data_IF_941073160988
#
_entry.id   IF_941073160988
#
_cell.length_a   1.000
_cell.length_b   1.000
_cell.length_c   1.000
_cell.angle_alpha   90.00
_cell.angle_beta   90.00
_cell.angle_gamma   90.00
#
_symmetry.space_group_name_H-M   'P 1'
#
loop_
_entity.id
_entity.type
_entity.pdbx_description
1 polymer ?
#
# COMPACT_ATOMS: atom_id res chain seq x y z
N UNK A 1 -38.00 6.53 28.41
CA UNK A 1 -36.30 7.25 27.97
C UNK A 1 -35.73 6.12 27.50
N UNK A 2 -36.01 6.16 25.79
CA UNK A 2 -35.39 4.89 25.07
C UNK A 2 -34.40 5.59 24.76
N UNK A 3 -32.77 5.40 25.59
CA UNK A 3 -31.76 5.93 24.84
C UNK A 3 -31.28 4.66 23.46
N UNK A 4 -31.66 5.51 22.10
CA UNK A 4 -31.30 5.42 21.35
C UNK A 4 -29.61 4.87 21.09
N UNK A 5 -29.77 3.61 21.24
CA UNK A 5 -28.37 3.21 21.27
C UNK A 5 -27.50 3.56 19.47
N UNK A 6 -26.49 4.42 20.27
CA UNK A 6 -26.45 4.98 18.71
C UNK A 6 -25.39 3.79 18.36
N UNK A 7 -25.87 3.19 16.99
CA UNK A 7 -25.30 1.87 16.55
C UNK A 7 -23.72 2.35 16.03
N UNK A 8 -22.86 1.88 16.40
CA UNK A 8 -21.56 2.50 16.63
C UNK A 8 -21.30 1.46 15.32
N UNK A 9 -21.45 1.95 13.77
CA UNK A 9 -21.37 1.56 12.26
C UNK A 9 -19.90 1.15 12.58
N UNK A 10 -20.06 0.26 11.96
CA UNK A 10 -18.23 -1.40 11.72
C UNK A 10 -17.76 0.04 10.34
N UNK A 11 -17.22 0.62 11.35
CA UNK A 11 -15.87 1.09 10.14
C UNK A 11 -15.68 0.37 8.63
N UNK A 12 -16.76 1.12 7.89
CA UNK A 12 -16.54 0.33 6.50
C UNK A 12 -15.41 0.86 5.59
N UNK A 13 -15.12 0.47 4.61
CA UNK A 13 -14.16 0.04 3.35
C UNK A 13 -15.49 0.73 2.42
N UNK A 14 -14.89 2.18 1.44
CA UNK A 14 -16.15 2.63 0.62
C UNK A 14 -15.63 1.83 -0.44
N UNK A 15 -16.27 1.20 -1.22
CA UNK A 15 -15.82 0.94 -2.93
C UNK A 15 -16.22 1.57 -3.68
N UNK A 16 -15.93 2.39 -4.93
CA UNK A 16 -16.18 2.77 -5.75
C UNK A 16 -16.23 1.57 -7.13
N UNK A 17 -17.34 1.63 -7.75
CA UNK A 17 -17.42 0.28 -9.37
C UNK A 17 -17.88 0.96 -10.08
N UNK A 18 -16.81 1.20 -11.65
CA UNK A 18 -17.71 1.05 -12.42
C UNK A 18 -17.81 0.01 -13.28
N UNK A 19 -19.04 -0.65 -13.50
CA UNK A 19 -19.26 -1.92 -14.35
C UNK A 19 -20.09 -1.42 -15.32
N UNK A 20 -19.76 -2.76 -16.43
CA UNK A 20 -20.90 -2.13 -18.04
C UNK A 20 -22.15 -3.13 -17.82
N UNK A 21 -22.30 -3.70 -16.71
CA UNK A 21 -23.28 -4.87 -16.71
C UNK A 21 -23.85 -4.87 -15.57
N UNK A 22 -25.43 -4.97 -15.26
CA UNK A 22 -26.66 -4.88 -14.22
C UNK A 22 -25.95 -5.75 -13.22
N UNK A 23 -25.86 -7.09 -14.27
CA UNK A 23 -25.86 -8.47 -13.20
C UNK A 23 -24.16 -8.46 -12.66
N UNK A 24 -23.39 -7.61 -12.71
CA UNK A 24 -22.16 -7.54 -12.24
C UNK A 24 -22.37 -6.40 -10.86
N UNK A 25 -22.86 -5.50 -11.05
CA UNK A 25 -23.38 -4.71 -10.01
C UNK A 25 -24.60 -5.68 -9.14
N UNK A 26 -25.21 -5.74 -9.16
CA UNK A 26 -26.25 -7.01 -8.51
C UNK A 26 -25.20 -7.97 -7.62
N UNK A 27 -24.77 -8.88 -8.62
CA UNK A 27 -23.62 -9.64 -7.92
C UNK A 27 -22.39 -9.25 -6.97
N UNK A 28 -21.93 -8.27 -7.01
CA UNK A 28 -20.79 -7.30 -6.36
C UNK A 28 -21.91 -6.21 -5.02
N UNK A 29 -22.65 -6.26 -5.29
CA UNK A 29 -23.59 -5.76 -4.25
C UNK A 29 -23.94 -6.71 -3.41
N UNK A 30 -23.82 -8.04 -3.72
CA UNK A 30 -24.72 -9.40 -2.89
C UNK A 30 -22.89 -9.83 -1.89
N UNK A 31 -22.42 -9.42 -2.95
CA UNK A 31 -20.63 -9.94 -1.90
C UNK A 31 -20.37 -8.96 -0.99
N UNK A 32 -20.36 -7.80 -1.35
CA UNK A 32 -19.58 -6.96 -0.53
C UNK A 32 -20.75 -6.34 0.38
N UNK A 33 -22.03 -6.34 0.38
CA UNK A 33 -22.61 -5.50 0.90
C UNK A 33 -22.97 -6.75 2.13
N UNK A 34 -22.29 -6.27 3.02
CA UNK A 34 -22.84 -7.34 4.76
C UNK A 34 -21.63 -7.46 5.78
N UNK A 35 -20.62 -7.48 5.34
CA UNK A 35 -19.55 -7.54 6.03
C UNK A 35 -18.67 -6.73 6.54
N UNK A 36 -17.64 -5.66 5.85
CA UNK A 36 -16.41 -4.49 5.86
C UNK A 36 -16.79 -3.66 4.97
N UNK A 37 -17.50 -4.05 3.83
CA UNK A 37 -17.54 -3.10 2.58
C UNK A 37 -18.94 -1.93 2.49
N UNK A 38 -18.74 -0.91 1.89
CA UNK A 38 -20.00 0.31 1.74
C UNK A 38 -19.63 0.28 0.28
N UNK A 39 -20.71 -0.08 -0.84
CA UNK A 39 -20.69 0.19 -2.63
C UNK A 39 -21.52 1.23 -3.03
N UNK A 40 -20.80 1.93 -3.81
CA UNK A 40 -21.20 2.76 -5.10
C UNK A 40 -20.99 2.42 -6.33
N UNK A 41 -22.23 2.19 -6.96
CA UNK A 41 -22.18 2.00 -8.28
C UNK A 41 -22.13 2.91 -8.95
N UNK A 42 -21.69 3.34 -9.92
CA UNK A 42 -21.20 4.98 -10.82
C UNK A 42 -21.04 4.48 -12.17
N UNK A 43 -21.87 5.30 -13.23
CA UNK A 43 -21.91 4.58 -14.70
C UNK A 43 -21.00 5.56 -15.06
N UNK A 44 -20.68 5.57 -16.54
CA UNK A 44 -19.34 6.10 -16.86
C UNK A 44 -19.73 7.74 -17.29
N UNK A 45 -21.05 8.01 -17.07
CA UNK A 45 -21.33 9.50 -17.10
C UNK A 45 -21.15 10.61 -16.08
N UNK A 46 -21.23 9.63 -14.93
CA UNK A 46 -21.66 10.19 -12.76
C UNK A 46 -20.28 9.71 -12.49
N UNK A 47 -19.45 8.70 -13.19
CA UNK A 47 -18.09 8.22 -12.56
C UNK A 47 -17.41 9.15 -12.00
N UNK A 48 -16.95 10.35 -12.65
CA UNK A 48 -15.91 11.30 -12.67
C UNK A 48 -16.18 12.13 -11.82
N UNK A 49 -17.59 12.63 -11.62
CA UNK A 49 -17.99 13.71 -10.54
C UNK A 49 -18.64 13.00 -9.11
N UNK A 50 -18.65 11.72 -9.15
CA UNK A 50 -18.86 11.08 -7.92
C UNK A 50 -17.16 10.82 -7.09
N UNK A 51 -16.61 10.48 -8.29
CA UNK A 51 -14.91 10.52 -7.58
C UNK A 51 -14.43 11.68 -7.48
N UNK A 52 -14.44 12.65 -8.35
CA UNK A 52 -14.75 14.07 -7.82
C UNK A 52 -14.81 15.02 -6.27
N UNK A 53 -15.99 14.20 -5.84
CA UNK A 53 -17.00 14.74 -4.59
C UNK A 53 -16.48 13.71 -3.40
N UNK A 54 -15.80 12.66 -3.98
CA UNK A 54 -15.58 11.38 -2.66
C UNK A 54 -14.32 11.39 -2.84
N UNK A 55 -13.38 12.01 -3.59
CA UNK A 55 -12.17 11.83 -3.19
C UNK A 55 -11.52 11.16 -1.88
N UNK A 56 -12.01 11.70 -1.20
CA UNK A 56 -11.49 11.37 0.35
C UNK A 56 -12.69 10.44 0.78
N UNK A 57 -13.55 9.89 0.44
CA UNK A 57 -14.49 8.83 0.81
C UNK A 57 -14.44 7.39 0.59
N UNK A 58 -13.95 7.10 -0.91
CA UNK A 58 -13.44 6.09 -1.68
C UNK A 58 -12.19 5.83 -1.07
N UNK A 59 -11.73 4.15 -1.19
CA UNK A 59 -10.90 3.76 -0.41
C UNK A 59 -10.22 3.13 -1.33
N UNK A 60 -10.92 2.21 -2.63
CA UNK A 60 -11.13 1.22 -3.80
C UNK A 60 -11.49 1.59 -4.75
N UNK A 61 -11.37 1.41 -5.97
CA UNK A 61 -11.97 1.81 -7.31
C UNK A 61 -11.93 -0.19 -7.82
N UNK A 62 -13.04 -0.52 -8.69
CA UNK A 62 -13.38 -1.39 -9.38
C UNK A 62 -13.39 -1.04 -10.73
N UNK A 63 -12.67 -1.36 -11.76
CA UNK A 63 -12.74 -1.06 -12.86
C UNK A 63 -13.42 -2.24 -13.75
N UNK A 64 -14.14 -2.58 -14.82
CA UNK A 64 -14.23 -3.38 -15.82
C UNK A 64 -13.51 -2.83 -17.22
N UNK A 65 -12.78 -3.87 -17.40
CA UNK A 65 -11.72 -3.49 -18.66
C UNK A 65 -12.88 -3.27 -19.82
N UNK A 66 -13.07 -2.33 -20.48
CA UNK A 66 -14.23 -1.85 -21.41
C UNK A 66 -13.08 -0.89 -22.00
N UNK A 67 -13.29 -0.88 -23.43
CA UNK A 67 -12.80 0.51 -24.68
C UNK A 67 -12.84 1.97 -23.88
N UNK A 68 -13.87 2.09 -23.01
CA UNK A 68 -14.09 3.56 -22.56
C UNK A 68 -13.04 3.37 -21.42
N UNK A 69 -12.56 2.92 -20.68
CA UNK A 69 -11.60 2.61 -19.44
C UNK A 69 -10.65 3.73 -19.95
N UNK A 70 -9.95 3.50 -20.82
CA UNK A 70 -8.80 4.48 -21.18
C UNK A 70 -8.72 5.96 -20.71
N UNK A 71 -10.08 6.14 -21.30
CA UNK A 71 -10.55 7.44 -21.28
C UNK A 71 -10.74 8.17 -19.78
N UNK A 72 -11.46 7.23 -18.89
CA UNK A 72 -11.80 7.39 -17.41
C UNK A 72 -10.01 7.59 -16.42
N UNK A 73 -9.19 6.44 -16.87
CA UNK A 73 -8.13 6.51 -16.58
C UNK A 73 -7.37 8.21 -16.98
N UNK A 74 -7.29 8.44 -17.96
CA UNK A 74 -6.41 9.63 -18.30
C UNK A 74 -6.95 11.03 -17.86
N UNK A 75 -8.13 10.88 -17.67
CA UNK A 75 -8.61 11.67 -16.85
C UNK A 75 -8.46 12.01 -15.32
N UNK A 76 -8.64 10.53 -14.66
CA UNK A 76 -8.49 10.12 -12.92
C UNK A 76 -6.59 10.99 -12.93
N UNK A 77 -5.65 10.21 -13.92
CA UNK A 77 -4.30 11.20 -14.29
C UNK A 77 -4.44 12.59 -14.09
N UNK A 78 -4.92 12.89 -14.95
CA UNK A 78 -5.07 14.35 -14.97
C UNK A 78 -5.13 15.26 -14.10
N UNK A 79 -6.18 14.68 -12.75
CA UNK A 79 -6.56 15.40 -11.99
C UNK A 79 -5.69 14.82 -10.58
N UNK A 80 -4.54 14.04 -11.00
CA UNK A 80 -3.95 13.95 -9.98
C UNK A 80 -4.55 12.57 -8.73
N UNK A 81 -5.88 12.04 -9.33
CA UNK A 81 -6.57 11.19 -8.39
C UNK A 81 -5.86 9.28 -8.49
N UNK A 82 -5.28 9.42 -7.71
CA UNK A 82 -4.76 7.67 -7.32
C UNK A 82 -5.52 6.60 -6.09
N UNK A 83 -6.34 6.14 -6.51
CA UNK A 83 -6.59 4.66 -5.62
C UNK A 83 -6.28 3.93 -5.85
N UNK A 84 -6.10 3.12 -5.23
CA UNK A 84 -6.17 0.99 -5.42
C UNK A 84 -7.14 0.62 -6.28
N UNK A 85 -6.81 -0.32 -6.85
CA UNK A 85 -7.82 -0.73 -8.21
C UNK A 85 -7.74 -2.40 -8.11
N UNK A 86 -8.87 -2.16 -8.48
CA UNK A 86 -8.92 -3.76 -8.91
C UNK A 86 -9.57 -3.78 -10.32
N UNK A 87 -9.27 -4.11 -11.28
CA UNK A 87 -9.58 -4.50 -12.59
C UNK A 87 -10.35 -6.06 -13.38
N UNK A 88 -11.51 -5.68 -13.60
CA UNK A 88 -11.79 -6.93 -13.93
C UNK A 88 -12.10 -7.34 -15.21
N UNK A 89 -11.14 -8.30 -15.96
CA UNK A 89 -10.87 -8.96 -17.11
C UNK A 89 -12.15 -9.43 -17.36
N UNK A 90 -12.93 -8.81 -18.95
CA UNK A 90 -14.24 -9.26 -19.52
C UNK A 90 -13.65 -9.84 -20.46
N UNK A 91 -13.77 -11.44 -20.36
CA UNK A 91 -13.35 -12.16 -21.81
C UNK A 91 -14.03 -11.93 -23.01
N UNK A 92 -13.91 -10.51 -23.39
CA UNK A 92 -14.09 -10.14 -24.40
C UNK A 92 -13.75 -11.63 -25.66
N UNK A 93 -14.35 -12.53 -26.20
CA UNK A 93 -13.95 -13.62 -27.26
C UNK A 93 -13.36 -13.29 -28.56
N UNK A 94 -12.28 -12.34 -28.36
CA UNK A 94 -11.52 -12.16 -29.50
C UNK A 94 -10.45 -13.31 -29.39
N UNK A 95 -10.65 -14.03 -31.01
CA UNK A 95 -10.24 -15.24 -31.54
C UNK A 95 -8.63 -15.34 -31.10
N UNK A 96 -8.29 -16.66 -30.72
CA UNK A 96 -7.08 -17.19 -30.47
C UNK A 96 -6.20 -17.14 -31.87
N UNK A 97 -5.64 -15.83 -32.43
CA UNK A 97 -4.79 -15.84 -33.21
C UNK A 97 -3.30 -15.76 -32.76
N UNK A 98 -3.33 -17.26 -33.39
CA UNK A 98 -2.23 -17.63 -33.03
C UNK A 98 -0.85 -17.34 -33.36
N UNK A 99 -0.25 -16.41 -32.48
CA UNK A 99 1.30 -16.58 -32.63
C UNK A 99 2.09 -16.28 -31.42
N UNK A 100 3.30 -17.05 -31.20
CA UNK A 100 4.66 -17.81 -30.49
C UNK A 100 5.39 -16.87 -30.70
N UNK A 101 5.84 -16.80 -29.39
CA UNK A 101 7.58 -16.10 -29.59
C UNK A 101 7.46 -14.46 -29.33
N UNK A 102 7.27 -14.40 -27.69
CA UNK A 102 8.24 -13.15 -27.13
C UNK A 102 8.00 -13.68 -26.02
N UNK A 103 9.22 -14.34 -25.25
CA UNK A 103 9.59 -14.29 -23.99
C UNK A 103 10.04 -12.91 -23.42
N UNK A 104 9.57 -11.65 -23.93
CA UNK A 104 9.83 -10.01 -23.61
C UNK A 104 8.59 -9.53 -23.53
N UNK A 105 8.07 -10.23 -22.89
CA UNK A 105 6.48 -9.37 -22.35
C UNK A 105 6.89 -8.93 -20.94
N UNK A 106 7.40 -7.72 -20.49
CA UNK A 106 7.32 -6.87 -19.74
C UNK A 106 6.09 -6.89 -19.41
N UNK A 107 5.79 -7.45 -18.12
CA UNK A 107 4.84 -7.55 -17.24
C UNK A 107 4.12 -5.62 -17.27
N UNK A 108 4.81 -4.60 -17.00
CA UNK A 108 4.78 -3.49 -17.48
C UNK A 108 4.12 -2.29 -18.51
N UNK A 109 4.34 -3.26 -19.32
CA UNK A 109 3.10 -2.35 -20.56
C UNK A 109 1.56 -2.44 -20.61
N UNK A 110 1.15 -3.43 -19.57
CA UNK A 110 0.17 -3.47 -19.70
C UNK A 110 -1.04 -3.42 -18.53
N UNK A 111 -0.16 -1.89 -17.59
CA UNK A 111 -1.05 -1.53 -16.66
C UNK A 111 -1.95 -0.75 -17.11
N UNK A 112 -2.91 -0.42 -17.23
CA UNK A 112 -4.30 0.56 -17.17
C UNK A 112 -4.49 1.63 -16.68
N UNK A 113 -4.03 1.49 -15.29
CA UNK A 113 -4.55 2.68 -14.02
C UNK A 113 -3.25 3.22 -13.18
N UNK A 114 -2.82 1.72 -12.78
CA UNK A 114 -1.56 1.97 -11.92
C UNK A 114 -0.90 0.79 -11.87
N UNK A 115 0.54 0.82 -11.43
CA UNK A 115 1.46 -0.28 -11.62
C UNK A 115 0.82 -1.24 -10.12
N UNK A 116 -0.29 -0.67 -9.12
CA UNK A 116 -0.27 -1.70 -7.92
C UNK A 116 -1.75 -2.18 -8.09
N UNK A 117 -2.31 -2.55 -9.52
CA UNK A 117 -3.37 -3.06 -10.45
C UNK A 117 -3.74 -4.32 -10.02
N UNK A 118 -4.43 -4.99 -9.41
CA UNK A 118 -4.95 -6.27 -9.17
C UNK A 118 -6.04 -6.49 -10.33
N UNK A 119 -5.45 -7.52 -11.43
CA UNK A 119 -5.94 -7.68 -12.72
C UNK A 119 -6.86 -9.12 -12.11
N UNK A 120 -7.98 -9.37 -12.30
CA UNK A 120 -8.80 -10.62 -11.74
C UNK A 120 -9.95 -10.79 -12.76
N UNK A 121 -9.59 -12.63 -13.17
CA UNK A 121 -10.66 -13.08 -13.91
C UNK A 121 -12.25 -13.09 -13.39
N UNK A 122 -13.31 -13.09 -14.01
CA UNK A 122 -14.66 -13.19 -13.45
C UNK A 122 -14.90 -14.39 -12.27
N UNK A 123 -13.82 -14.77 -11.85
CA UNK A 123 -13.72 -15.81 -10.66
C UNK A 123 -14.69 -15.23 -9.14
N UNK A 124 -15.62 -15.44 -8.59
CA UNK A 124 -16.23 -14.86 -7.65
C UNK A 124 -15.45 -14.96 -6.44
N UNK A 125 -15.04 -16.29 -6.50
CA UNK A 125 -14.49 -16.52 -5.28
C UNK A 125 -13.06 -15.77 -4.59
N UNK A 126 -12.27 -14.86 -5.33
CA UNK A 126 -11.63 -14.03 -4.50
C UNK A 126 -11.12 -12.23 -5.08
N UNK A 127 -12.62 -12.22 -5.05
CA UNK A 127 -12.64 -10.61 -5.31
C UNK A 127 -12.48 -10.07 -3.93
N UNK A 128 -12.89 -10.59 -3.06
CA UNK A 128 -12.51 -10.03 -1.19
C UNK A 128 -11.20 -9.82 -1.01
N UNK A 129 -10.26 -10.50 -1.67
CA UNK A 129 -8.76 -11.09 -1.33
C UNK A 129 -8.08 -10.26 -2.43
N UNK A 130 -8.81 -9.69 -3.22
CA UNK A 130 -8.29 -8.96 -4.74
C UNK A 130 -8.19 -7.22 -4.19
N UNK A 131 -9.59 -6.79 -3.67
CA UNK A 131 -9.71 -5.75 -2.91
C UNK A 131 -8.50 -5.82 -1.87
N UNK A 132 -8.07 -6.68 -0.76
CA UNK A 132 -7.27 -6.57 0.25
C UNK A 132 -5.92 -6.69 -0.38
N UNK A 133 -5.51 -7.04 -1.47
CA UNK A 133 -4.51 -7.46 -2.28
C UNK A 133 -4.11 -5.70 -3.07
N UNK A 134 -5.11 -4.89 -3.64
CA UNK A 134 -4.79 -3.96 -3.87
C UNK A 134 -5.05 -2.83 -3.65
N UNK A 135 -5.35 -2.83 -2.18
CA UNK A 135 -4.74 -1.80 -1.33
C UNK A 135 -3.36 -2.33 -0.76
N UNK A 136 -3.12 -3.57 -0.16
CA UNK A 136 -2.01 -3.85 0.28
C UNK A 136 -0.51 -3.39 -0.86
N UNK A 137 -1.07 -3.65 -2.18
CA UNK A 137 0.07 -3.24 -2.82
C UNK A 137 -0.06 -1.52 -3.57
N UNK A 138 -1.24 -0.80 -3.47
CA UNK A 138 -1.42 0.40 -3.27
C UNK A 138 -0.87 1.03 -2.44
N UNK A 139 -0.73 0.72 -1.16
CA UNK A 139 0.05 0.65 -0.12
C UNK A 139 1.55 0.87 0.14
N UNK A 140 2.18 -0.13 -1.00
CA UNK A 140 3.63 -0.08 -1.11
C UNK A 140 3.71 0.74 -2.11
N UNK A 141 3.13 1.56 -3.13
CA UNK A 141 3.84 2.40 -4.06
C UNK A 141 4.51 3.28 -3.47
N UNK A 142 4.31 3.43 -2.17
CA UNK A 142 5.06 4.91 -0.73
C UNK A 142 6.55 4.80 -1.24
N UNK A 143 7.11 5.52 -1.09
CA UNK A 143 8.81 5.97 -0.96
C UNK A 143 9.44 5.04 0.03
N UNK A 144 8.34 4.03 0.77
CA UNK A 144 8.55 2.89 1.71
C UNK A 144 9.20 1.89 0.90
N UNK A 145 8.13 1.55 0.18
CA UNK A 145 8.78 -0.25 -0.85
C UNK A 145 9.18 0.49 -2.18
N UNK A 146 10.21 0.64 -2.25
CA UNK A 146 11.19 1.05 -3.43
C UNK A 146 11.64 -0.82 -3.90
N UNK A 147 10.15 -0.81 -5.32
CA UNK A 147 10.75 -2.08 -5.83
C UNK A 147 11.02 -1.43 -6.94
N UNK A 148 11.17 -2.26 -8.36
CA UNK A 148 12.56 -2.30 -9.37
C UNK A 148 12.08 -0.45 -10.40
N UNK A 149 12.83 0.22 -10.51
CA UNK A 149 13.03 1.35 -10.95
C UNK A 149 12.68 1.51 -12.74
N UNK A 150 11.80 1.03 -12.98
CA UNK A 150 11.44 0.93 -14.25
C UNK A 150 10.59 1.86 -15.54
N UNK A 151 9.03 2.40 -13.89
CA UNK A 151 8.74 3.44 -14.42
C UNK A 151 8.29 4.62 -14.40
N UNK A 152 9.73 5.22 -13.05
CA UNK A 152 9.69 6.50 -12.56
C UNK A 152 10.02 7.70 -13.96
N UNK A 153 10.05 7.42 -15.05
CA UNK A 153 10.51 8.63 -16.43
C UNK A 153 9.40 8.82 -17.29
N UNK A 154 7.75 8.42 -16.92
CA UNK A 154 6.98 9.16 -17.60
C UNK A 154 5.96 10.14 -17.41
N UNK A 155 5.43 9.90 -15.82
CA UNK A 155 4.64 10.87 -15.38
C UNK A 155 4.96 11.48 -13.64
N UNK A 156 6.15 11.87 -13.82
CA UNK A 156 7.00 12.37 -12.22
C UNK A 156 6.70 13.57 -12.38
N UNK A 157 5.14 14.57 -12.63
CA UNK A 157 4.73 15.91 -12.09
C UNK A 157 5.22 15.65 -10.62
N UNK A 158 6.18 16.59 -10.19
CA UNK A 158 6.18 16.30 -8.35
C UNK A 158 4.68 16.34 -7.72
N UNK A 159 3.76 17.15 -8.20
CA UNK A 159 2.43 17.00 -7.71
C UNK A 159 1.83 16.05 -7.79
N UNK A 160 1.65 14.93 -8.43
CA UNK A 160 1.76 13.51 -8.66
C UNK A 160 1.58 12.59 -7.79
N UNK A 161 3.46 12.68 -7.19
CA UNK A 161 4.03 12.07 -6.17
C UNK A 161 3.97 12.59 -4.71
N UNK A 162 3.52 14.09 -4.59
CA UNK A 162 3.21 14.37 -3.28
C UNK A 162 1.56 13.80 -2.49
N UNK A 163 0.51 14.23 -4.35
CA UNK A 163 -0.59 13.90 -3.70
C UNK A 163 -0.92 12.40 -4.12
N UNK A 164 0.42 11.71 -4.33
CA UNK A 164 -0.21 9.87 -3.95
C UNK A 164 0.67 9.91 -2.42
N UNK A 165 1.88 10.42 -2.08
CA UNK A 165 2.29 9.70 -0.81
C UNK A 165 1.28 10.55 0.25
N UNK A 166 0.53 11.72 0.06
CA UNK A 166 -0.71 12.28 0.98
C UNK A 166 -2.11 11.19 0.77
N UNK A 167 -2.24 10.99 -0.26
CA UNK A 167 -3.59 10.51 -0.36
C UNK A 167 -3.40 8.56 0.21
N UNK A 168 -1.92 8.45 0.37
CA UNK A 168 -1.36 6.65 0.64
C UNK A 168 -1.38 6.68 2.15
N UNK A 169 -1.07 8.20 2.81
CA UNK A 169 -0.77 8.26 4.18
C UNK A 169 -2.32 8.63 4.87
N UNK A 170 -3.16 9.50 4.22
CA UNK A 170 -4.65 9.57 4.43
C UNK A 170 -5.22 8.02 4.27
N UNK A 171 -5.14 7.18 3.64
CA UNK A 171 -5.67 5.87 3.47
C UNK A 171 -5.20 5.42 4.28
N UNK A 172 -4.04 4.99 4.31
CA UNK A 172 -3.00 4.19 5.71
C UNK A 172 -3.76 4.25 7.02
N UNK A 173 -3.46 5.93 7.37
CA UNK A 173 -4.12 6.16 8.39
C UNK A 173 -5.30 5.88 8.33
N UNK A 174 -6.44 5.91 7.43
CA UNK A 174 -8.16 5.57 7.62
C UNK A 174 -8.56 4.10 7.85
N UNK A 175 -7.22 3.48 7.01
CA UNK A 175 -7.70 1.69 7.32
C UNK A 175 -7.27 1.62 8.32
N UNK A 176 -6.04 2.26 8.78
CA UNK A 176 -5.52 1.90 10.28
C UNK A 176 -6.67 2.21 11.45
N UNK A 177 -7.40 3.61 11.32
CA UNK A 177 -8.71 3.62 12.27
C UNK A 177 -9.70 2.69 11.75
N UNK A 178 -9.85 2.27 10.82
CA UNK A 178 -11.08 1.86 10.01
C UNK A 178 -11.09 0.35 10.63
N UNK A 179 -9.92 -0.55 10.00
CA UNK A 179 -9.86 -1.91 9.67
C UNK A 179 -9.23 -2.62 10.91
N UNK A 180 -8.67 -1.54 11.29
CA UNK A 180 -7.44 -2.06 12.17
C UNK A 180 -6.33 -2.61 11.12
N UNK A 181 -4.97 -3.10 11.98
CA UNK A 181 -4.05 -3.62 10.73
C UNK A 181 -4.61 -4.99 10.52
N UNK A 182 -5.71 -6.14 10.84
CA UNK A 182 -6.14 -6.94 10.29
C UNK A 182 -6.86 -7.03 9.16
N UNK A 183 -7.08 -5.88 8.72
CA UNK A 183 -7.55 -5.83 7.39
C UNK A 183 -6.58 -5.95 5.99
N UNK A 184 -5.82 -5.43 5.96
CA UNK A 184 -4.85 -4.74 5.07
C UNK A 184 -3.27 -5.64 5.02
N UNK A 185 -3.10 -5.61 6.49
CA UNK A 185 -1.80 -6.61 6.42
C UNK A 185 -2.09 -8.15 6.69
N UNK A 186 -2.83 -8.60 6.62
CA UNK A 186 -2.87 -10.18 6.98
C UNK A 186 -2.56 -10.59 5.84
N UNK A 187 -3.04 -10.54 4.50
CA UNK A 187 -2.20 -11.29 3.29
C UNK A 187 -0.72 -10.48 2.94
N UNK A 188 -0.14 -10.78 3.26
CA UNK A 188 1.40 -10.36 3.11
C UNK A 188 1.68 -11.10 1.61
N UNK A 189 2.25 -10.29 0.71
CA UNK A 189 2.49 -11.54 -0.77
C UNK A 189 3.70 -11.64 -0.92
N UNK A 190 4.01 -13.53 -0.51
CA UNK A 190 5.05 -14.13 -0.29
C UNK A 190 6.17 -14.21 -0.95
N UNK A 191 6.01 -13.42 -2.25
CA UNK A 191 6.88 -13.25 -3.58
C UNK A 191 7.59 -11.79 -3.43
N UNK A 192 6.93 -10.59 -2.24
CA UNK A 192 7.82 -9.70 -1.83
C UNK A 192 8.51 -9.85 -0.74
N UNK A 193 8.73 -11.21 0.17
CA UNK A 193 9.57 -11.64 0.67
C UNK A 193 10.94 -11.43 0.68
N UNK A 194 12.01 -10.32 1.84
CA UNK A 194 13.49 -10.56 1.45
C UNK A 194 14.22 -11.72 1.30
N UNK A 195 13.68 -13.04 1.23
CA UNK A 195 14.90 -14.20 1.24
C UNK A 195 13.85 -14.34 -0.15
N UNK A 196 13.17 -14.14 -0.72
CA UNK A 196 12.94 -14.49 -2.43
C UNK A 196 13.10 -13.13 -3.29
N UNK A 197 13.62 -11.79 -3.18
CA UNK A 197 14.58 -10.98 -3.70
C UNK A 197 15.43 -11.68 -4.28
N UNK A 198 16.03 -11.00 -5.30
CA UNK A 198 17.49 -11.09 -5.78
C UNK A 198 18.35 -10.41 -5.16
N UNK A 199 19.72 -10.83 -4.76
CA UNK A 199 21.13 -10.44 -4.28
C UNK A 199 21.10 -8.60 -4.38
N UNK A 200 21.18 -8.58 -5.84
CA UNK A 200 20.90 -6.99 -6.01
C UNK A 200 19.95 -6.50 -5.92
N UNK A 201 18.66 -6.75 -5.81
CA UNK A 201 17.25 -6.43 -4.85
C UNK A 201 17.76 -6.22 -3.22
N UNK A 202 18.08 -7.34 -2.79
CA UNK A 202 18.52 -7.29 -1.39
C UNK A 202 18.95 -6.74 -0.75
N UNK A 203 20.18 -5.92 -1.47
CA UNK A 203 21.43 -5.17 -1.53
C UNK A 203 20.54 -3.69 -1.39
N UNK A 204 19.48 -3.44 -2.19
CA UNK A 204 19.15 -2.12 -2.65
C UNK A 204 18.01 -1.80 -1.39
N UNK A 205 17.73 -2.91 -1.06
CA UNK A 205 16.51 -2.81 -0.43
C UNK A 205 17.39 -2.82 1.48
N UNK A 206 18.60 -3.43 1.52
CA UNK A 206 19.14 -3.26 2.40
C UNK A 206 19.67 -1.53 2.66
N UNK A 207 20.60 -0.97 1.62
CA UNK A 207 20.69 0.47 2.01
C UNK A 207 19.64 0.83 2.01
N UNK A 208 18.37 1.47 1.61
CA UNK A 208 17.41 1.94 1.85
C UNK A 208 16.64 1.83 3.02
N UNK A 209 16.48 0.72 3.46
CA UNK A 209 16.62 0.52 4.95
C UNK A 209 17.32 1.08 6.28
N UNK A 210 18.58 1.11 5.76
CA UNK A 210 19.68 1.35 6.47
C UNK A 210 19.43 2.96 6.57
N UNK A 211 19.48 3.43 5.44
CA UNK A 211 18.97 5.10 5.30
C UNK A 211 17.94 5.33 6.08
N UNK A 212 16.95 5.22 5.95
CA UNK A 212 15.67 5.30 6.37
C UNK A 212 15.70 5.00 7.78
N UNK A 213 16.30 4.64 8.68
CA UNK A 213 16.08 4.01 10.20
C UNK A 213 17.43 5.06 10.53
N UNK A 214 18.17 5.33 10.04
CA UNK A 214 19.24 6.48 9.84
C UNK A 214 18.39 7.87 10.36
N UNK A 215 17.56 8.30 9.33
CA UNK A 215 17.26 9.15 9.43
C UNK A 215 15.93 9.58 10.71
N UNK A 216 15.12 8.36 10.50
CA UNK A 216 14.78 7.93 12.01
C UNK A 216 15.59 8.23 13.48
N UNK A 217 16.95 7.67 13.83
CA UNK A 217 17.77 7.86 14.51
C UNK A 217 17.95 8.82 14.50
N UNK A 218 18.33 10.21 13.76
CA UNK A 218 18.97 11.32 13.93
C UNK A 218 17.78 12.34 14.37
N UNK A 219 16.63 11.66 14.05
CA UNK A 219 15.25 13.23 13.71
C UNK A 219 14.48 12.50 15.64
N UNK A 220 14.55 10.99 15.61
CA UNK A 220 13.97 10.90 17.13
C UNK A 220 13.84 11.89 18.38
N UNK A 221 14.72 12.25 18.91
CA UNK A 221 14.83 13.58 19.72
C UNK A 221 14.61 14.93 19.07
N UNK A 222 13.84 15.03 17.83
CA UNK A 222 13.44 16.34 17.62
C UNK A 222 12.36 16.56 17.73
N UNK A 223 12.00 17.80 18.32
CA UNK A 223 10.14 18.00 18.70
C UNK A 223 9.35 18.21 17.72
N UNK A 224 9.95 18.95 16.26
CA UNK A 224 9.20 18.95 15.54
C UNK A 224 9.17 17.73 13.66
N UNK A 225 10.19 16.51 14.35
CA UNK A 225 9.87 15.70 13.44
C UNK A 225 8.63 14.99 12.76
N UNK A 226 8.59 14.70 11.86
CA UNK A 226 8.15 13.66 11.10
C UNK A 226 8.51 12.22 11.70
N UNK A 227 8.71 12.05 12.62
CA UNK A 227 9.50 10.68 13.12
C UNK A 227 8.71 9.78 13.72
N UNK A 228 7.14 9.87 13.94
CA UNK A 228 6.23 8.90 13.97
C UNK A 228 5.77 8.61 12.86
N UNK A 229 5.71 9.06 11.94
CA UNK A 229 5.46 8.65 10.39
C UNK A 229 6.46 7.72 9.86
N UNK A 230 7.74 7.83 9.95
CA UNK A 230 8.64 7.92 9.65
C UNK A 230 9.28 6.48 10.14
N UNK A 231 9.01 6.26 11.79
CA UNK A 231 8.49 5.12 11.77
C UNK A 231 7.74 3.97 11.89
N UNK A 232 6.62 4.46 11.52
CA UNK A 232 5.14 3.73 11.14
C UNK A 232 5.61 3.04 9.64
N UNK A 233 6.24 3.75 8.81
CA UNK A 233 6.38 3.63 7.49
C UNK A 233 7.61 3.03 7.51
N UNK A 234 8.37 2.73 8.34
CA UNK A 234 10.12 1.93 8.13
C UNK A 234 9.35 0.80 8.86
N UNK A 235 8.17 0.04 9.75
CA UNK A 235 7.79 -1.00 10.30
C UNK A 235 7.09 -1.31 9.50
N UNK A 236 6.16 -0.78 8.97
CA UNK A 236 5.28 -1.28 7.36
C UNK A 236 6.40 -2.11 6.54
N UNK A 237 7.34 -1.44 6.17
CA UNK A 237 8.30 -1.78 5.35
C UNK A 237 8.63 -3.04 5.49
N UNK A 238 9.79 -3.41 6.58
CA UNK A 238 9.89 -4.14 7.68
C UNK A 238 9.01 -5.84 7.13
N UNK A 239 7.16 -5.05 8.24
CA UNK A 239 6.53 -6.08 8.49
C UNK A 239 6.49 -7.04 6.72
N UNK A 240 5.57 -6.19 5.40
CA UNK A 240 5.58 -6.74 4.72
C UNK A 240 6.97 -7.35 3.93
N UNK A 241 7.76 -6.82 4.15
CA UNK A 241 9.12 -7.80 3.61
C UNK A 241 9.52 -8.77 4.33
N UNK A 242 9.19 -9.17 5.53
CA UNK A 242 9.10 -9.97 6.40
C UNK A 242 10.69 -10.45 6.97
N UNK A 243 10.82 -9.26 7.47
CA UNK A 243 12.36 -9.15 7.86
C UNK A 243 12.19 -9.56 9.05
N UNK A 244 13.59 -10.19 9.28
CA UNK A 244 13.95 -10.83 10.96
C UNK A 244 14.08 -9.83 11.55
N UNK A 245 13.75 -9.51 13.22
CA UNK A 245 13.93 -8.52 14.23
C UNK A 245 15.23 -8.19 14.31
N UNK A 246 16.69 -9.46 14.22
CA UNK A 246 17.70 -9.55 14.14
C UNK A 246 18.36 -8.60 13.17
N UNK A 247 18.26 -8.46 11.63
CA UNK A 247 18.27 -7.40 10.77
C UNK A 247 18.48 -6.04 11.11
N UNK A 248 17.23 -5.63 12.29
CA UNK A 248 16.99 -4.48 12.68
C UNK A 248 17.90 -4.11 13.87
N UNK A 249 18.24 -5.05 14.23
CA UNK A 249 19.55 -5.13 15.68
C UNK A 249 20.74 -4.74 15.02
N UNK A 250 21.02 -5.54 13.61
CA UNK A 250 22.13 -5.73 12.76
C UNK A 250 22.80 -4.09 12.59
N UNK A 251 21.02 -3.26 11.81
CA UNK A 251 21.58 -2.04 10.95
C UNK A 251 21.89 -1.35 12.28
N UNK A 252 21.07 -1.21 13.65
CA UNK A 252 21.31 -0.64 14.68
C UNK A 252 22.50 -0.70 15.11
N UNK A 253 23.18 -1.99 15.05
CA UNK A 253 24.60 -1.52 15.63
C UNK A 253 26.04 -1.10 14.94
N UNK A 254 25.57 -1.71 13.30
CA UNK A 254 26.11 -1.15 12.61
C UNK A 254 26.47 0.71 12.64
N UNK A 255 25.11 1.15 12.57
CA UNK A 255 25.20 2.32 12.79
C UNK A 255 25.75 3.08 14.09
N UNK A 256 25.05 2.71 15.02
CA UNK A 256 25.58 2.71 16.60
C UNK A 256 27.82 2.93 16.30
N UNK A 257 28.16 2.14 15.92
CA UNK A 257 29.56 1.99 15.49
C UNK A 257 29.90 2.98 14.28
N UNK A 258 29.47 3.26 13.63
CA UNK A 258 29.77 4.35 12.30
C UNK A 258 29.38 5.69 13.08
N UNK A 259 28.65 6.22 14.32
CA UNK A 259 28.56 7.27 15.09
C UNK A 259 29.57 7.62 15.52
N UNK A 260 29.52 6.27 16.31
CA UNK A 260 30.71 6.26 17.37
C UNK A 260 32.21 6.74 16.90
N UNK A 261 32.53 5.91 16.05
CA UNK A 261 34.00 6.57 14.96
C UNK A 261 33.84 8.16 14.88
N UNK A 262 32.55 8.56 14.39
CA UNK A 262 32.42 10.11 13.99
C UNK A 262 32.58 10.97 15.03
N UNK A 263 31.74 10.43 16.33
CA UNK A 263 32.08 11.42 17.11
C UNK A 263 33.44 11.25 17.78
N UNK A 264 34.41 10.31 17.93
CA UNK A 264 35.54 10.36 18.43
C UNK A 264 36.11 10.91 17.62
N UNK A 265 36.23 11.16 16.09
CA UNK A 265 37.31 11.83 15.56
C UNK A 265 36.54 13.26 15.42
N UNK A 266 35.88 13.43 15.91
CA UNK A 266 34.83 15.03 16.66
C UNK A 266 35.37 15.37 17.75
N UNK A 267 36.02 14.13 18.81
CA UNK A 267 35.94 14.68 20.00
C UNK A 267 35.10 14.78 21.15
N UNK A 268 34.02 14.08 20.35
CA UNK A 268 32.66 13.97 21.52
C UNK A 268 32.55 12.79 22.43
N UNK A 269 31.88 13.01 23.39
CA UNK A 269 31.22 11.86 24.12
C UNK A 269 30.58 10.80 23.13
N UNK A 270 30.42 9.48 23.39
CA UNK A 270 29.64 8.32 23.19
C UNK A 270 28.89 8.53 23.63
N UNK A 271 28.34 8.50 25.00
CA UNK A 271 27.18 8.47 25.90
C UNK A 271 26.14 8.73 25.33
N UNK A 272 26.01 9.43 24.61
CA UNK A 272 24.60 10.31 24.22
C UNK A 272 24.17 9.18 23.12
N UNK A 273 25.16 7.71 22.29
CA UNK A 273 24.49 6.61 21.84
C UNK A 273 23.46 5.96 22.49
N UNK A 274 23.57 6.05 24.08
CA UNK A 274 22.98 5.28 24.69
C UNK A 274 21.63 5.53 24.29
N UNK A 275 20.93 6.64 24.35
CA UNK A 275 19.75 7.23 24.15
C UNK A 275 18.83 6.57 23.40
N UNK A 276 19.60 6.29 22.09
CA UNK A 276 19.43 5.69 20.72
C UNK A 276 18.53 4.11 20.87
N UNK A 277 19.01 3.59 21.97
CA UNK A 277 18.37 2.51 22.52
C UNK A 277 16.70 2.65 22.12
N UNK A 278 16.32 3.66 22.95
CA UNK A 278 14.85 4.11 23.11
C UNK A 278 14.06 3.98 21.70
N UNK A 279 14.90 4.45 20.65
CA UNK A 279 14.06 4.48 19.29
C UNK A 279 14.37 2.64 18.87
N UNK A 280 15.23 1.74 18.72
CA UNK A 280 15.22 0.54 19.08
C UNK A 280 13.82 -0.10 19.56
N UNK A 281 13.84 0.25 20.79
CA UNK A 281 12.55 0.13 21.60
C UNK A 281 11.04 -0.18 21.11
N UNK A 282 11.23 1.12 20.43
CA UNK A 282 10.31 1.67 19.80
C UNK A 282 9.70 0.98 18.67
N UNK A 283 10.71 0.65 17.89
CA UNK A 283 10.80 0.46 16.79
C UNK A 283 10.04 -1.37 16.69
N UNK A 284 10.63 -1.98 17.75
CA UNK A 284 10.41 -3.43 17.99
C UNK A 284 9.05 -3.23 18.94
N UNK A 285 8.53 -2.31 19.48
CA UNK A 285 7.07 -2.63 20.27
C UNK A 285 5.72 -2.59 19.10
N UNK A 286 6.64 -1.57 18.39
CA UNK A 286 5.21 -1.36 17.19
C UNK A 286 5.53 -2.66 15.94
N UNK A 287 6.69 -3.79 15.79
CA UNK A 287 6.52 -4.27 14.99
C UNK A 287 5.99 -5.48 15.56
N UNK A 288 6.18 -5.93 16.95
CA UNK A 288 5.57 -6.58 17.37
C UNK A 288 4.17 -6.86 17.67
N UNK A 289 3.56 -5.07 17.88
CA UNK A 289 2.11 -4.78 17.74
C UNK A 289 1.84 -5.30 16.27
N UNK A 290 2.05 -4.79 15.84
CA UNK A 290 1.83 -5.40 13.66
C UNK A 290 1.92 -7.06 13.68
N UNK A 291 2.20 -7.49 14.00
CA UNK A 291 2.71 -9.11 14.10
C UNK A 291 1.62 -9.45 14.90
N UNK A 292 1.24 -9.18 16.15
CA UNK A 292 0.23 -9.58 17.27
C UNK A 292 -1.12 -9.07 16.54
N UNK A 293 -1.72 -8.02 15.54
CA UNK A 293 -2.62 -7.68 15.36
C UNK A 293 -2.48 -8.41 14.04
N UNK A 294 -1.82 -9.18 12.84
CA UNK A 294 -1.83 -9.91 12.05
C UNK A 294 -2.11 -10.72 12.23
N UNK A 295 -2.09 -11.58 13.41
CA UNK A 295 -2.75 -13.14 14.10
C UNK A 295 -4.12 -13.54 13.70
N UNK A 296 -4.81 -13.99 12.84
CA UNK A 296 -6.59 -13.85 12.91
C UNK A 296 -6.82 -14.63 14.15
N UNK A 297 -7.57 -13.77 14.73
CA UNK A 297 -8.73 -14.43 15.86
C UNK A 297 -9.51 -15.56 15.45
N UNK A 298 -8.60 -16.78 15.25
CA UNK A 298 -9.17 -18.18 15.68
C UNK A 298 -10.23 -18.11 16.67
N UNK A 299 -11.40 -18.11 15.58
CA UNK A 299 -13.09 -18.24 16.33
C UNK A 299 -13.29 -19.60 16.74
#
# INVERSE_FOLDING_TARGET
MTLSQTAVSRPQIFICTLLSSESLVDLYTQILEGDRYSLVHATYDNFLEIVEQGKHRIDCLIFEKNAALPKVVSHLHREAILLPAVLLQVEESVEKTSQPNSADRDPQQDSYYHIAEVIVDHDQEDILSSIDCAIAQFLQLSKACRLPTRLQKKYADEAIQDNLATQQQRLSQKLKERLGYLGVYYKRNPQQFFHKLTEEEQTDYLVTLKRDYRDIILNYFRQDSSVNQEIDDFVTQIFFADISILKILEIHMELMDAFAKKLKLEGRNEDILLDYRLTLIDIMAHLCEMYRRSIPKTR
#
